data_IF_442197477437
#
_entry.id   IF_442197477437
#
_cell.length_a   1.000
_cell.length_b   1.000
_cell.length_c   1.000
_cell.angle_alpha   90.00
_cell.angle_beta   90.00
_cell.angle_gamma   90.00
#
_symmetry.space_group_name_H-M   'P 1'
#
loop_
_entity.id
_entity.type
_entity.pdbx_description
1 polymer ?
#
# COMPACT_ATOMS: atom_id res chain seq x y z
N UNK A 1 -14.74 16.76 -20.24
CA UNK A 1 -14.65 16.65 -20.37
C UNK A 1 -13.83 16.08 -19.16
N UNK A 2 -12.91 16.35 -19.14
CA UNK A 2 -12.45 15.45 -18.62
C UNK A 2 -12.74 15.41 -17.64
N UNK A 3 -12.71 14.81 -17.27
CA UNK A 3 -12.01 14.53 -16.12
C UNK A 3 -11.11 14.72 -15.11
N UNK A 4 -9.99 15.11 -15.36
CA UNK A 4 -8.94 15.34 -14.91
C UNK A 4 -9.39 15.51 -13.68
N UNK A 5 -10.38 16.43 -12.58
CA UNK A 5 -10.75 16.21 -11.20
C UNK A 5 -10.75 15.08 -10.59
N UNK A 6 -11.86 14.33 -11.77
CA UNK A 6 -12.50 12.52 -11.44
C UNK A 6 -10.82 11.85 -11.13
N UNK A 7 -9.84 11.93 -12.32
CA UNK A 7 -8.46 11.13 -11.81
C UNK A 7 -7.89 11.22 -10.68
N UNK A 8 -7.31 12.97 -10.41
CA UNK A 8 -7.32 13.83 -9.55
C UNK A 8 -7.11 12.28 -8.08
N UNK A 9 -9.08 12.85 -8.03
CA UNK A 9 -9.75 12.13 -7.03
C UNK A 9 -9.42 10.62 -7.07
N UNK A 10 -9.37 10.22 -7.76
CA UNK A 10 -9.04 8.38 -7.70
C UNK A 10 -7.50 8.21 -7.65
N UNK A 11 -6.81 9.60 -7.77
CA UNK A 11 -5.05 9.05 -7.40
C UNK A 11 -5.28 9.47 -5.88
N UNK A 12 -5.51 10.14 -5.07
CA UNK A 12 -5.56 10.51 -4.21
C UNK A 12 -6.20 9.40 -3.54
N UNK A 13 -7.22 9.26 -3.56
CA UNK A 13 -7.88 8.25 -3.09
C UNK A 13 -6.86 6.85 -2.41
N UNK A 14 -5.99 6.65 -3.41
CA UNK A 14 -4.98 5.54 -3.36
C UNK A 14 -4.07 5.65 -2.80
N UNK A 15 -3.77 7.47 -1.92
CA UNK A 15 -2.51 7.55 -1.55
C UNK A 15 -2.62 7.74 0.08
N UNK A 16 -2.00 6.90 0.74
CA UNK A 16 -1.40 7.35 1.87
C UNK A 16 -0.95 8.05 2.79
N UNK A 17 -1.33 8.78 3.89
CA UNK A 17 -0.27 10.00 4.72
C UNK A 17 1.08 9.24 5.12
N UNK A 18 1.84 9.82 4.05
CA UNK A 18 2.95 9.22 4.78
C UNK A 18 3.70 9.91 6.08
N UNK A 19 3.16 9.07 7.19
CA UNK A 19 3.48 9.50 8.78
C UNK A 19 3.12 8.67 9.25
N UNK A 20 3.93 8.72 10.58
CA UNK A 20 3.78 7.54 11.60
C UNK A 20 2.69 8.01 12.27
N UNK A 21 2.02 6.53 12.52
CA UNK A 21 0.58 6.09 12.76
C UNK A 21 -0.37 6.18 12.16
N UNK A 22 -0.03 6.31 10.45
CA UNK A 22 -0.89 5.87 9.68
C UNK A 22 -1.24 4.79 9.45
N UNK A 23 -2.81 4.19 9.44
CA UNK A 23 -3.18 2.79 8.91
C UNK A 23 -3.22 2.78 7.38
N UNK A 24 -3.47 1.49 7.05
CA UNK A 24 -3.44 0.99 5.71
C UNK A 24 -3.70 -0.26 5.34
N UNK A 25 -3.63 -0.71 4.61
CA UNK A 25 -3.66 -2.10 3.87
C UNK A 25 -2.65 -2.21 2.83
N UNK A 26 -1.73 -3.10 3.23
CA UNK A 26 -0.52 -3.62 2.36
C UNK A 26 -1.10 -4.91 1.65
N UNK A 27 -0.94 -5.18 0.45
CA UNK A 27 -1.28 -6.25 -0.79
C UNK A 27 -0.16 -7.15 -0.57
N UNK A 28 -0.36 -7.79 0.18
CA UNK A 28 0.40 -9.15 0.94
C UNK A 28 0.09 -10.05 -0.48
N UNK A 29 0.86 -10.26 -1.40
CA UNK A 29 1.11 -11.35 -2.26
C UNK A 29 1.43 -13.00 -1.76
N UNK A 30 1.54 -13.05 -0.77
CA UNK A 30 2.00 -14.18 0.14
C UNK A 30 0.61 -14.53 0.59
N UNK A 31 -0.04 -14.21 1.11
CA UNK A 31 -1.30 -14.04 1.49
C UNK A 31 -2.68 -14.16 0.82
N UNK A 32 -1.96 -13.28 -0.04
CA UNK A 32 -3.17 -13.22 -1.42
C UNK A 32 -4.24 -12.22 -0.80
N UNK A 33 -4.11 -11.47 -0.11
CA UNK A 33 -5.26 -10.65 1.00
C UNK A 33 -4.15 -9.65 1.25
N UNK A 34 -5.66 -8.04 1.61
CA UNK A 34 -5.01 -7.20 1.88
C UNK A 34 -4.72 -7.30 3.62
N UNK A 35 -3.60 -6.51 4.00
CA UNK A 35 -3.22 -6.90 5.51
C UNK A 35 -3.28 -5.54 6.06
N UNK A 36 -3.79 -5.57 6.68
CA UNK A 36 -4.09 -4.31 7.80
C UNK A 36 -2.61 -3.98 8.59
N UNK A 37 -2.33 -2.54 8.50
CA UNK A 37 -0.47 -1.95 8.65
C UNK A 37 -0.72 -0.87 9.56
N UNK A 38 -0.09 -0.75 10.05
CA UNK A 38 0.16 0.68 10.92
C UNK A 38 1.89 1.13 10.18
N UNK A 39 1.93 2.25 10.02
CA UNK A 39 3.25 3.21 9.65
C UNK A 39 3.79 3.29 10.62
N UNK A 40 5.33 3.21 10.74
CA UNK A 40 5.91 3.15 12.26
C UNK A 40 7.47 4.25 11.88
N UNK A 41 8.16 4.38 10.93
CA UNK A 41 8.37 5.75 10.57
C UNK A 41 8.53 5.35 9.08
N UNK A 42 9.14 6.10 8.52
CA UNK A 42 9.61 6.91 7.28
C UNK A 42 10.86 6.95 7.40
N UNK A 43 12.05 6.75 5.92
CA UNK A 43 12.86 7.56 6.46
C UNK A 43 12.82 7.90 4.42
N UNK A 44 13.24 9.25 4.60
CA UNK A 44 13.17 10.10 3.01
C UNK A 44 13.88 9.75 1.82
N UNK A 45 13.91 9.18 0.77
CA UNK A 45 15.43 9.03 -0.11
C UNK A 45 14.62 8.84 -1.51
N UNK A 46 15.49 8.44 -1.44
CA UNK A 46 14.28 7.51 -3.24
C UNK A 46 14.96 6.13 -3.62
N UNK A 47 14.07 5.24 -3.45
CA UNK A 47 12.99 5.40 -2.86
C UNK A 47 12.65 5.79 -1.33
N UNK A 48 11.78 6.35 -0.92
CA UNK A 48 10.93 6.47 0.71
C UNK A 48 11.36 5.42 1.12
N UNK A 49 11.38 5.37 2.05
CA UNK A 49 11.29 3.65 2.93
C UNK A 49 10.17 3.81 3.97
N UNK A 50 9.60 3.22 3.69
CA UNK A 50 8.13 3.00 5.03
C UNK A 50 8.71 1.78 5.97
N UNK A 51 8.61 2.03 7.21
CA UNK A 51 8.80 1.11 7.93
C UNK A 51 7.18 0.78 8.79
N UNK A 52 6.95 -0.41 8.04
CA UNK A 52 5.12 -0.79 8.86
C UNK A 52 4.95 -2.02 9.78
N UNK A 53 4.17 -1.90 10.22
CA UNK A 53 3.74 -3.33 11.04
C UNK A 53 2.74 -4.01 11.03
N UNK A 54 2.10 -5.35 11.24
CA UNK A 54 1.10 -5.60 10.31
C UNK A 54 0.35 -6.19 11.70
N UNK A 55 -0.19 -5.97 11.67
CA UNK A 55 -1.49 -5.29 13.06
C UNK A 55 -1.46 -6.76 13.79
N UNK A 56 -1.81 -7.99 12.73
CA UNK A 56 -2.19 -9.20 13.10
C UNK A 56 -1.22 -10.08 13.97
N UNK A 57 -0.04 -9.84 13.23
CA UNK A 57 1.28 -10.51 13.75
C UNK A 57 2.44 -10.00 14.45
N UNK A 58 2.14 -8.70 14.11
CA UNK A 58 3.10 -7.73 14.52
C UNK A 58 4.67 -7.64 13.62
N UNK A 59 4.31 -8.04 12.50
CA UNK A 59 5.64 -8.25 12.10
C UNK A 59 5.87 -6.65 11.33
N UNK A 60 7.37 -6.20 11.30
CA UNK A 60 7.78 -5.46 10.76
C UNK A 60 8.18 -5.67 9.60
N UNK A 61 8.10 -4.80 8.45
CA UNK A 61 8.53 -5.24 6.99
C UNK A 61 8.67 -3.72 6.54
N UNK A 62 9.33 -3.59 5.00
CA UNK A 62 9.46 -2.32 4.62
C UNK A 62 8.66 -1.93 3.27
N UNK A 63 8.41 -0.92 2.66
CA UNK A 63 7.72 -0.69 1.43
C UNK A 63 8.88 0.78 1.00
N UNK A 64 8.36 0.25 -0.29
CA UNK A 64 8.99 1.28 -1.24
C UNK A 64 8.36 2.23 -1.88
N UNK A 65 8.18 3.83 -1.61
CA UNK A 65 7.37 4.63 -2.01
C UNK A 65 5.86 4.53 -2.60
N UNK A 66 5.18 3.15 -1.08
CA UNK A 66 4.21 2.96 -0.97
C UNK A 66 3.45 2.37 -2.06
N UNK A 67 4.41 1.36 -2.67
CA UNK A 67 4.12 0.18 -3.35
C UNK A 67 3.69 -0.77 -2.85
N UNK A 68 2.46 -0.98 -3.19
CA UNK A 68 1.30 -2.30 -2.58
C UNK A 68 0.69 -1.62 -1.49
N UNK A 69 0.79 -0.19 -0.68
CA UNK A 69 0.16 0.41 0.25
C UNK A 69 -1.19 0.96 -0.45
N UNK A 70 -2.53 0.74 0.32
CA UNK A 70 -3.60 1.12 0.15
C UNK A 70 -4.42 1.57 1.29
N UNK A 71 -4.90 2.83 0.94
CA UNK A 71 -6.25 3.34 2.09
C UNK A 71 -6.97 2.13 2.69
N UNK A 72 -7.61 2.64 3.82
CA UNK A 72 -8.12 2.01 4.34
C UNK A 72 -9.76 2.06 3.60
N UNK A 73 -9.86 2.66 3.02
CA UNK A 73 -11.49 2.88 2.04
C UNK A 73 -10.97 2.13 0.41
N UNK A 74 -9.60 1.42 0.40
CA UNK A 74 -9.59 1.00 -0.83
C UNK A 74 -9.10 -0.35 -0.76
N UNK A 75 -9.81 -1.21 0.39
CA UNK A 75 -10.02 -2.30 0.22
C UNK A 75 -9.90 -3.50 -1.20
N UNK A 76 -10.87 -3.33 -1.80
CA UNK A 76 -10.96 -3.79 -2.92
C UNK A 76 -9.38 -4.02 -4.02
N UNK A 77 -9.23 -2.80 -4.00
CA UNK A 77 -7.80 -2.76 -4.67
C UNK A 77 -7.14 -3.20 -4.28
N UNK A 78 -6.47 -3.26 -3.03
CA UNK A 78 -5.58 -3.93 -2.52
C UNK A 78 -5.88 -5.86 -2.52
N UNK A 79 -7.21 -5.61 -2.59
CA UNK A 79 -7.17 -7.12 -2.78
C UNK A 79 -6.97 -7.84 -4.39
N UNK A 80 -7.14 -6.79 -5.07
CA UNK A 80 -7.12 -7.66 -6.54
C UNK A 80 -5.45 -7.19 -6.85
N UNK A 81 -5.06 -5.80 -6.67
CA UNK A 81 -3.24 -6.07 -6.05
C UNK A 81 -2.50 -7.78 -5.91
N UNK A 82 -3.00 -8.04 -4.52
CA UNK A 82 -3.15 -8.99 -4.13
C UNK A 82 -2.86 -10.41 -4.51
N UNK A 83 -3.87 -10.43 -5.48
CA UNK A 83 -3.73 -11.79 -5.84
C UNK A 83 -3.21 -11.60 -7.18
N UNK A 84 -2.13 -10.75 -7.41
CA UNK A 84 -1.08 -10.43 -9.08
C UNK A 84 -0.53 -11.48 -8.66
N UNK A 85 -0.28 -12.58 -9.73
CA UNK A 85 0.65 -13.87 -9.83
C UNK A 85 2.06 -13.00 -9.93
N UNK A 86 3.28 -13.56 -8.97
CA UNK A 86 4.49 -12.94 -9.58
C UNK A 86 5.07 -13.65 -10.73
N UNK A 87 4.61 -15.26 -11.36
CA UNK A 87 5.27 -15.60 -12.28
C UNK A 87 5.09 -14.83 -12.87
N UNK A 88 4.10 -13.96 -13.18
CA UNK A 88 3.51 -12.86 -14.72
C UNK A 88 4.92 -11.64 -14.65
N UNK A 89 6.09 -11.94 -13.90
CA UNK A 89 6.56 -10.74 -13.91
C UNK A 89 7.67 -11.16 -14.48
N UNK A 90 8.14 -12.61 -14.59
CA UNK A 90 9.75 -13.35 -14.93
C UNK A 90 9.64 -13.41 -16.51
N UNK A 91 9.64 -12.64 -17.09
CA UNK A 91 9.93 -12.61 -18.55
C UNK A 91 9.80 -11.24 -19.13
#
# INVERSE_FOLDING_TARGET
>A
MSNIGEILKEIEKNKIALKAGTEFYYADRNSKKPVKCVIQKIELGYPATIFAKKEETNEVFRCYDGFGCYSLDNYDNAYVDAQIQEDRIIY
#
